data_IF_703911912793
#
_entry.id   IF_703911912793
#
_cell.length_a   1.000
_cell.length_b   1.000
_cell.length_c   1.000
_cell.angle_alpha   90.00
_cell.angle_beta   90.00
_cell.angle_gamma   90.00
#
_symmetry.space_group_name_H-M   'P 1'
#
loop_
_entity.id
_entity.type
_entity.pdbx_description
1 polymer ?
#
# COMPACT_ATOMS: atom_id res chain seq x y z
N UNK A 1 25.62 4.90 -28.30
CA UNK A 1 24.08 4.43 -27.72
C UNK A 1 23.93 3.81 -26.23
N UNK A 2 25.02 2.62 -25.97
CA UNK A 2 24.67 1.46 -25.14
C UNK A 2 24.98 2.24 -23.63
N UNK A 3 25.00 3.10 -23.57
CA UNK A 3 24.99 3.98 -22.20
C UNK A 3 23.83 4.38 -21.80
N UNK A 4 23.22 5.15 -22.75
CA UNK A 4 21.76 5.73 -22.33
C UNK A 4 20.66 4.64 -21.98
N UNK A 5 20.78 3.64 -22.88
CA UNK A 5 19.87 2.23 -21.97
C UNK A 5 19.70 1.74 -20.81
N UNK A 6 21.46 1.53 -20.25
CA UNK A 6 21.51 1.42 -19.20
C UNK A 6 21.02 2.28 -18.23
N UNK A 7 20.89 3.72 -18.38
CA UNK A 7 20.46 4.63 -17.64
C UNK A 7 19.06 4.57 -17.11
N UNK A 8 17.79 4.36 -18.29
CA UNK A 8 16.83 4.12 -18.81
C UNK A 8 16.20 2.86 -18.01
N UNK A 9 16.68 2.19 -17.59
CA UNK A 9 16.84 0.36 -17.32
C UNK A 9 17.09 1.04 -15.70
N UNK A 10 17.90 1.31 -15.09
CA UNK A 10 17.70 2.14 -13.63
C UNK A 10 16.59 3.28 -13.09
N UNK A 11 16.33 4.09 -13.89
CA UNK A 11 15.37 4.58 -13.54
C UNK A 11 13.86 3.76 -13.58
N UNK A 12 14.21 2.84 -14.74
CA UNK A 12 12.29 2.49 -14.69
C UNK A 12 12.10 1.45 -13.04
N UNK A 13 13.23 0.79 -13.45
CA UNK A 13 13.32 0.18 -11.82
C UNK A 13 13.35 1.19 -10.37
N UNK A 14 13.98 1.81 -9.91
CA UNK A 14 13.62 2.99 -9.15
C UNK A 14 11.82 3.23 -8.99
N UNK A 15 11.34 4.01 -10.21
CA UNK A 15 10.09 4.54 -10.75
C UNK A 15 9.04 2.81 -10.22
N UNK A 16 9.26 1.91 -10.50
CA UNK A 16 8.47 0.99 -9.96
C UNK A 16 9.02 0.53 -8.54
N UNK A 17 10.16 0.36 -7.95
CA UNK A 17 9.92 0.61 -6.41
C UNK A 17 9.38 1.87 -5.41
N UNK A 18 9.37 2.82 -5.95
CA UNK A 18 9.09 4.24 -5.58
C UNK A 18 6.96 4.07 -6.09
N UNK A 19 6.36 3.39 -7.07
CA UNK A 19 5.21 3.49 -7.04
C UNK A 19 5.12 2.54 -5.83
N UNK A 20 5.23 0.72 -5.80
CA UNK A 20 5.33 -0.02 -4.98
C UNK A 20 4.86 0.45 -3.43
N UNK A 21 6.14 1.29 -3.02
CA UNK A 21 6.41 1.73 -1.91
C UNK A 21 4.93 2.69 -1.16
N UNK A 22 4.78 3.76 -2.21
CA UNK A 22 3.82 4.51 -2.23
C UNK A 22 2.25 3.92 -2.08
N UNK A 23 1.97 2.86 -3.07
CA UNK A 23 0.53 2.45 -2.65
C UNK A 23 0.27 1.44 -0.81
N UNK A 24 1.20 0.46 -0.84
CA UNK A 24 0.94 0.32 0.67
C UNK A 24 1.02 0.93 2.00
N UNK A 25 1.19 2.74 1.94
CA UNK A 25 1.25 3.52 2.71
C UNK A 25 0.15 3.68 4.24
N UNK A 26 0.25 3.46 4.91
CA UNK A 26 -0.67 4.17 5.87
C UNK A 26 -0.69 5.48 6.30
N UNK A 27 -2.47 5.98 5.48
CA UNK A 27 -3.29 7.35 4.91
C UNK A 27 -3.75 7.32 6.42
N UNK A 28 -4.03 8.56 7.23
CA UNK A 28 -5.29 9.47 7.72
C UNK A 28 -6.34 9.89 6.78
N UNK A 29 -7.45 9.05 7.18
CA UNK A 29 -8.19 10.01 6.37
C UNK A 29 -8.88 11.31 7.55
N UNK A 30 -9.84 12.51 6.97
CA UNK A 30 -9.85 13.79 7.35
C UNK A 30 -11.04 13.41 8.41
N UNK A 31 -11.58 12.30 9.04
CA UNK A 31 -11.93 11.40 9.99
C UNK A 31 -11.33 10.99 11.20
N UNK A 32 -9.97 10.70 10.72
CA UNK A 32 -9.45 10.26 12.05
C UNK A 32 -9.05 8.82 11.73
N UNK A 33 -9.73 8.34 10.58
CA UNK A 33 -9.64 7.14 10.66
C UNK A 33 -8.41 6.48 9.44
N UNK A 34 -8.01 5.37 9.76
CA UNK A 34 -6.60 4.89 8.80
C UNK A 34 -7.14 4.14 8.19
N UNK A 35 -6.27 4.07 6.91
CA UNK A 35 -6.67 3.51 5.56
C UNK A 35 -5.33 3.08 4.72
N UNK A 36 -5.32 1.77 4.15
CA UNK A 36 -3.99 1.57 3.38
C UNK A 36 -4.55 1.37 1.70
N UNK A 37 -4.34 2.15 0.84
CA UNK A 37 -4.76 2.33 -0.70
C UNK A 37 -4.33 0.57 -0.85
N UNK A 38 -4.94 0.06 -1.97
CA UNK A 38 -4.14 -1.28 -2.29
C UNK A 38 -3.60 -2.59 -1.19
N UNK A 39 -4.30 -1.93 -0.12
CA UNK A 39 -4.11 -2.83 1.13
C UNK A 39 -4.92 -4.45 0.97
N UNK A 40 -5.78 -4.48 0.29
CA UNK A 40 -6.30 -5.52 0.15
C UNK A 40 -6.50 -6.21 -1.16
N UNK A 41 -6.61 -7.34 -1.72
CA UNK A 41 -6.44 -7.83 -2.87
C UNK A 41 -7.89 -7.58 -3.48
N UNK A 42 -8.93 -7.88 -2.38
CA UNK A 42 -10.22 -7.87 -3.01
C UNK A 42 -10.91 -7.31 -1.71
N UNK A 43 -12.10 -7.49 -1.94
CA UNK A 43 -13.59 -7.48 -0.78
C UNK A 43 -13.22 -8.28 0.73
N UNK A 44 -12.83 -9.16 0.20
CA UNK A 44 -12.94 -10.38 1.73
C UNK A 44 -11.69 -10.30 1.94
N UNK A 45 -10.82 -9.29 1.49
CA UNK A 45 -8.96 -10.04 2.24
C UNK A 45 -8.64 -9.18 3.27
N UNK A 46 -9.63 -9.48 4.58
CA UNK A 46 -9.87 -8.87 5.42
C UNK A 46 -8.85 -8.91 6.13
N UNK A 47 -8.45 -10.46 6.60
CA UNK A 47 -7.21 -10.70 7.26
C UNK A 47 -5.88 -10.41 6.85
N UNK A 48 -5.89 -9.89 5.39
CA UNK A 48 -4.20 -9.00 4.51
C UNK A 48 -4.18 -8.22 5.26
N UNK A 49 -5.86 -7.46 5.01
CA UNK A 49 -5.76 -5.91 6.20
C UNK A 49 -5.69 -5.81 7.04
N UNK A 50 -5.67 -7.05 8.08
CA UNK A 50 -5.44 -7.04 9.73
C UNK A 50 -3.57 -6.45 9.31
N UNK A 51 -3.21 -7.43 8.89
CA UNK A 51 -2.01 -8.13 8.80
C UNK A 51 -0.99 -6.75 8.53
N UNK A 52 -1.33 -5.86 7.27
CA UNK A 52 -1.22 -4.68 7.10
C UNK A 52 -1.05 -3.59 7.68
N UNK A 53 -2.65 -3.43 8.70
CA UNK A 53 -2.54 -2.24 9.62
C UNK A 53 -1.94 -2.63 11.21
N UNK A 54 -1.54 -3.82 10.85
CA UNK A 54 0.07 -3.98 12.13
C UNK A 54 1.38 -3.91 11.66
N UNK A 55 1.92 -3.95 10.43
CA UNK A 55 2.53 -3.31 10.10
C UNK A 55 3.06 -2.03 9.57
N UNK A 56 1.82 -1.50 8.87
CA UNK A 56 2.04 -0.36 8.30
C UNK A 56 1.61 0.96 8.85
N UNK A 57 0.20 0.62 9.48
CA UNK A 57 -0.49 1.67 10.22
C UNK A 57 0.01 1.79 12.29
N UNK A 58 0.80 0.26 12.51
CA UNK A 58 0.89 0.24 13.57
C UNK A 58 -0.07 0.25 14.76
N UNK A 59 -1.06 0.06 13.94
CA UNK A 59 -2.68 -0.01 14.18
C UNK A 59 -3.64 -1.29 14.72
N UNK A 60 -3.68 -1.67 16.30
CA UNK A 60 -4.31 -2.65 16.42
C UNK A 60 -5.82 -2.62 16.70
N UNK A 61 -6.65 -2.14 15.37
CA UNK A 61 -8.40 -2.43 16.26
C UNK A 61 -8.83 -3.92 15.77
N UNK A 62 -10.10 -3.94 15.97
CA UNK A 62 -10.93 -5.36 15.69
C UNK A 62 -11.65 -5.06 14.96
N UNK A 63 -11.94 -4.04 14.33
CA UNK A 63 -12.47 -4.23 12.72
C UNK A 63 -11.88 -3.22 11.24
N UNK A 64 -11.27 -4.44 10.86
CA UNK A 64 -10.68 -4.28 9.98
C UNK A 64 -12.01 -4.81 8.53
N UNK A 65 -11.66 -3.73 7.77
CA UNK A 65 -12.70 -3.53 6.23
C UNK A 65 -11.93 -3.31 5.14
N UNK A 66 -12.33 -4.19 4.23
CA UNK A 66 -11.67 -3.96 2.51
C UNK A 66 -12.90 -2.76 1.94
N UNK A 67 -13.27 -2.08 1.44
CA UNK A 67 -13.88 -1.97 0.37
C UNK A 67 -12.97 -1.52 -1.09
N UNK A 68 -13.12 -2.36 -1.95
CA UNK A 68 -12.34 -2.50 -3.25
C UNK A 68 -11.20 -2.74 -2.70
N UNK A 69 -10.33 -2.35 -3.65
CA UNK A 69 -8.57 -2.72 -2.83
C UNK A 69 -7.87 -1.93 -1.66
N UNK A 70 -8.82 -0.73 -0.97
CA UNK A 70 -8.43 -0.03 -0.01
C UNK A 70 -8.55 -1.21 1.64
N UNK A 71 -7.88 -0.97 2.11
CA UNK A 71 -8.15 -1.47 3.44
C UNK A 71 -8.51 -0.61 4.57
N UNK A 72 -9.20 -0.56 5.89
CA UNK A 72 -9.56 0.44 6.30
C UNK A 72 -8.99 -0.45 7.36
N UNK A 73 -8.41 0.76 8.49
CA UNK A 73 -7.77 0.07 9.77
C UNK A 73 -8.41 1.42 10.68
#
# INVERSE_FOLDING_TARGET
>A
MKFAFAIFVVLAILHTELISATEYKCKVTGTGDMTIPFGCKDGNDVQGCKKLCQEKCKYTTTRQSCVGKKCYC
#
